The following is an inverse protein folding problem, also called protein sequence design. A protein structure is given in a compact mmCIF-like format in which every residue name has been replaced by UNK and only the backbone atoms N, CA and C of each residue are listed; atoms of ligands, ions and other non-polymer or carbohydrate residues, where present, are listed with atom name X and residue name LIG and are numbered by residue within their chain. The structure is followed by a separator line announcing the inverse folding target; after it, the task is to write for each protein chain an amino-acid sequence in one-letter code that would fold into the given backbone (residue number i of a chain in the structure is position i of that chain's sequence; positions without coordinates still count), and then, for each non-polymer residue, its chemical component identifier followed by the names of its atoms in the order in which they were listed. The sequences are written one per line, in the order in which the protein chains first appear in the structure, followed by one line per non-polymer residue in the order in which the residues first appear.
data_IF_679424779867
#
_entry.id   IF_679424779867
#
_cell.length_a   1.000
_cell.length_b   1.000
_cell.length_c   1.000
_cell.angle_alpha   90.00
_cell.angle_beta   90.00
_cell.angle_gamma   90.00
#
_symmetry.space_group_name_H-M   'P 1'
#
loop_
_entity.id
_entity.type
_entity.pdbx_description
1 polymer ?
#
# COMPACT_ATOMS: atom_id res chain seq x y z
N UNK A 1 4.46 1.17 2.43
CA UNK A 1 5.53 0.24 2.03
C UNK A 1 4.64 -1.24 3.27
N UNK A 2 4.44 -2.30 2.65
CA UNK A 2 3.84 -3.18 3.77
C UNK A 2 5.11 -4.65 3.39
N UNK A 3 5.15 -5.05 4.60
CA UNK A 3 5.95 -6.21 4.73
C UNK A 3 5.59 -7.30 4.53
N UNK A 4 6.08 -8.55 4.00
CA UNK A 4 5.31 -9.73 3.68
C UNK A 4 4.95 -10.37 4.45
N UNK A 5 5.61 -10.13 6.15
CA UNK A 5 5.34 -10.70 6.70
C UNK A 5 3.61 -10.02 7.59
N UNK A 6 3.65 -9.11 8.07
CA UNK A 6 2.80 -8.38 9.33
C UNK A 6 1.55 -8.28 7.89
N UNK A 7 1.64 -8.33 7.05
CA UNK A 7 0.33 -7.72 6.23
C UNK A 7 -0.10 -8.89 5.45
N UNK A 8 0.53 -10.04 5.49
CA UNK A 8 0.23 -11.50 4.68
C UNK A 8 0.08 -11.26 3.57
N UNK A 9 1.12 -11.32 2.98
CA UNK A 9 1.81 -11.04 1.53
C UNK A 9 0.79 -12.48 0.98
N UNK A 10 0.75 -12.38 -0.40
CA UNK A 10 -0.11 -13.62 -1.22
C UNK A 10 0.81 -14.49 -1.19
N UNK A 11 2.62 -14.63 -1.79
CA UNK A 11 3.25 -14.70 -1.96
C UNK A 11 4.12 -15.45 -1.24
N UNK A 12 4.96 -14.65 0.16
CA UNK A 12 5.76 -14.77 0.75
C UNK A 12 5.42 -15.02 2.55
N UNK A 13 4.43 -14.71 2.68
CA UNK A 13 3.60 -15.13 4.10
C UNK A 13 3.36 -16.35 3.95
N UNK A 14 4.27 -17.11 5.41
CA UNK A 14 3.75 -18.22 5.95
C UNK A 14 3.29 -18.10 7.45
N UNK A 15 2.20 -19.11 7.38
CA UNK A 15 1.49 -18.95 9.16
C UNK A 15 2.56 -19.73 9.77
N UNK A 16 3.09 -18.84 11.13
CA UNK A 16 4.08 -19.61 12.00
C UNK A 16 3.54 -20.57 12.74
N UNK A 17 3.80 -22.28 12.89
CA UNK A 17 3.43 -22.95 13.29
C UNK A 17 3.42 -22.99 14.96
N UNK A 18 3.62 -22.58 15.63
CA UNK A 18 3.55 -21.39 17.50
C UNK A 18 2.83 -20.48 17.33
N UNK A 19 1.86 -20.90 18.30
CA UNK A 19 0.61 -19.46 19.09
C UNK A 19 0.02 -19.18 17.34
N UNK A 20 -0.74 -20.47 16.46
CA UNK A 20 -0.93 -20.31 15.53
C UNK A 20 -2.66 -19.38 15.45
N UNK A 21 -3.38 -19.65 16.36
CA UNK A 21 -4.60 -19.17 16.77
C UNK A 21 -4.25 -17.22 16.94
N UNK A 22 -3.10 -16.92 17.79
CA UNK A 22 -2.46 -15.51 17.94
C UNK A 22 -2.77 -15.31 16.72
N UNK A 23 -1.31 -15.56 15.68
CA UNK A 23 -0.95 -15.04 14.57
C UNK A 23 -1.96 -15.10 12.96
N UNK A 24 -2.77 -15.84 13.52
CA UNK A 24 -3.65 -15.87 12.25
C UNK A 24 -4.74 -14.53 12.47
N UNK A 25 -5.37 -14.21 13.65
CA UNK A 25 -5.80 -13.44 14.41
C UNK A 25 -5.48 -11.77 13.79
N UNK A 26 -3.62 -11.93 14.25
CA UNK A 26 -3.32 -11.05 14.09
C UNK A 26 -2.96 -10.48 12.94
N UNK A 27 -2.86 -11.54 11.93
CA UNK A 27 -2.33 -11.29 10.54
C UNK A 27 -3.86 -10.65 9.95
N UNK A 28 -4.93 -11.06 10.14
CA UNK A 28 -6.21 -10.92 9.66
C UNK A 28 -6.58 -9.23 10.08
N UNK A 29 -6.21 -8.98 11.51
CA UNK A 29 -6.83 -7.93 12.10
C UNK A 29 -5.29 -6.96 11.44
N UNK A 30 -4.63 -7.33 11.07
CA UNK A 30 -3.79 -6.22 10.42
C UNK A 30 -4.47 -5.75 8.60
N UNK A 31 -4.82 -7.03 8.27
CA UNK A 31 -5.53 -7.01 6.96
C UNK A 31 -6.57 -6.24 6.75
N UNK A 32 -7.77 -6.50 7.87
CA UNK A 32 -9.15 -5.43 7.80
C UNK A 32 -8.23 -3.70 8.23
N UNK A 33 -7.80 -3.96 9.39
CA UNK A 33 -7.20 -2.62 9.36
C UNK A 33 -6.58 -1.77 8.16
N UNK A 34 -5.77 -2.49 7.18
CA UNK A 34 -4.80 -2.06 6.28
C UNK A 34 -6.29 -1.80 5.19
N UNK A 35 -7.56 -2.23 4.91
CA UNK A 35 -8.32 -1.46 3.98
C UNK A 35 -9.01 -0.67 4.99
N UNK A 36 -9.36 -0.79 6.07
CA UNK A 36 -9.77 0.94 6.44
C UNK A 36 -9.28 1.94 6.45
N UNK A 37 -7.72 1.68 6.51
CA UNK A 37 -6.79 2.92 6.53
C UNK A 37 -6.92 2.93 5.36
N UNK A 38 -6.95 2.44 3.68
CA UNK A 38 -7.07 2.76 2.71
C UNK A 38 -8.27 3.32 2.22
N UNK A 39 -9.13 3.24 2.67
CA UNK A 39 -10.49 3.72 2.40
C UNK A 39 -10.77 5.22 3.16
N UNK A 40 -10.14 5.39 4.55
CA UNK A 40 -10.21 6.32 4.80
C UNK A 40 -9.58 7.70 4.32
N UNK A 41 -8.35 7.33 3.54
CA UNK A 41 -7.62 8.66 2.95
C UNK A 41 -7.91 8.58 1.60
N UNK A 42 -8.14 7.26 1.11
CA UNK A 42 -9.72 7.27 -0.21
C UNK A 42 -10.37 7.90 -0.36
N UNK A 43 -11.23 8.39 0.19
CA UNK A 43 -12.53 9.10 0.99
C UNK A 43 -12.08 10.55 1.23
N UNK A 44 -11.02 10.86 1.11
CA UNK A 44 -10.49 12.35 1.45
C UNK A 44 -9.27 12.66 0.24
N UNK A 45 -9.47 12.24 -0.86
CA UNK A 45 -8.94 12.78 -1.90
C UNK A 45 -7.56 12.03 -2.25
N UNK A 46 -6.95 11.25 -1.26
CA UNK A 46 -5.59 10.95 -1.24
C UNK A 46 -5.39 9.79 -2.16
N UNK A 47 -4.20 9.96 -3.16
CA UNK A 47 -3.68 8.95 -3.58
C UNK A 47 -2.52 8.34 -2.90
N UNK A 48 -3.27 6.81 -3.14
CA UNK A 48 -2.51 5.78 -2.27
C UNK A 48 -2.04 4.58 -3.76
N UNK A 49 -0.34 4.72 -3.29
CA UNK A 49 0.59 3.25 -3.51
C UNK A 49 0.70 2.62 -2.61
N UNK A 50 1.27 1.14 -2.53
CA UNK A 50 1.26 0.25 -1.83
C UNK A 50 2.43 -0.47 -2.70
N UNK A 51 3.41 -0.84 -1.81
CA UNK A 51 4.11 -1.75 -2.51
C UNK A 51 4.76 -2.73 -1.55
N UNK A 52 4.91 -4.24 -1.64
CA UNK A 52 5.16 -5.04 -0.75
C UNK A 52 6.51 -5.02 -0.78
N UNK A 53 7.14 -5.46 1.14
CA UNK A 53 8.66 -5.85 0.71
C UNK A 53 9.74 -5.57 0.08
N UNK A 54 8.93 -7.21 -0.79
CA UNK A 54 9.57 -8.29 -1.57
C UNK A 54 9.56 -7.48 -3.07
N UNK A 55 8.59 -6.45 -3.14
CA UNK A 55 8.56 -6.25 -4.88
C UNK A 55 9.96 -4.81 -4.78
N UNK A 56 9.77 -4.17 -3.39
CA UNK A 56 11.25 -3.52 -3.19
C UNK A 56 12.29 -3.51 -2.76
N UNK A 57 12.33 -4.89 -2.87
CA UNK A 57 13.77 -5.54 -2.62
C UNK A 57 14.62 -5.94 -4.05
N UNK A 58 13.23 -6.24 -4.91
CA UNK A 58 13.37 -6.76 -6.06
C UNK A 58 13.60 -5.77 -7.26
N UNK A 59 13.25 -4.79 -7.11
CA UNK A 59 13.18 -4.00 -8.08
C UNK A 59 12.56 -2.47 -7.66
N UNK A 60 13.39 -1.33 -7.07
CA UNK A 60 13.78 -0.66 -6.49
C UNK A 60 13.15 0.75 -7.65
N UNK A 61 13.97 1.00 -8.63
CA UNK A 61 13.74 1.40 -9.95
C UNK A 61 12.51 1.89 -10.44
N UNK A 62 11.54 0.34 -10.42
CA UNK A 62 10.12 0.45 -10.87
C UNK A 62 9.40 0.90 -9.36
N UNK A 63 10.10 0.91 -8.47
CA UNK A 63 8.57 1.04 -7.73
C UNK A 63 8.94 3.33 -7.86
N UNK A 64 10.45 3.62 -7.70
CA UNK A 64 10.65 4.68 -7.60
C UNK A 64 10.26 5.84 -9.16
N UNK A 65 10.02 5.01 -9.91
CA UNK A 65 9.33 5.09 -11.13
C UNK A 65 8.15 5.24 -11.15
N UNK A 66 7.21 4.52 -10.38
CA UNK A 66 5.65 4.46 -9.97
C UNK A 66 5.47 5.76 -9.35
N UNK A 67 6.33 5.93 -8.03
CA UNK A 67 5.86 6.72 -7.46
C UNK A 67 6.16 8.42 -8.16
N UNK A 68 7.25 8.34 -9.28
CA UNK A 68 7.16 9.68 -9.84
C UNK A 68 6.06 9.57 -11.01
N UNK A 69 5.69 9.05 -11.81
CA UNK A 69 4.86 9.04 -12.17
C UNK A 69 3.43 9.39 -11.80
N UNK A 70 3.22 8.81 -10.72
CA UNK A 70 1.71 9.28 -9.91
C UNK A 70 1.90 11.01 -9.43
N UNK A 71 3.23 11.50 -9.05
CA UNK A 71 3.03 12.63 -8.56
C UNK A 71 3.33 13.39 -9.83
N UNK A 72 3.78 13.39 -11.00
CA UNK A 72 3.56 13.99 -11.97
C UNK A 72 2.14 14.40 -12.52
N UNK A 73 1.47 12.83 -12.40
CA UNK A 73 -0.35 12.90 -12.81
C UNK A 73 -0.73 13.90 -12.02
N UNK A 74 -0.49 14.08 -10.65
CA UNK A 74 -1.14 14.52 -9.44
C UNK A 74 -0.94 16.26 -10.02
N UNK A 75 0.20 16.59 -10.35
CA UNK A 75 0.81 17.64 -10.62
C UNK A 75 -0.21 18.35 -11.72
N UNK A 76 -0.35 17.53 -12.95
CA UNK A 76 -1.27 17.87 -13.82
C UNK A 76 -2.30 17.89 -14.16
N UNK A 77 -3.00 17.10 -13.07
CA UNK A 77 -4.71 17.88 -12.84
C UNK A 77 -5.23 18.85 -11.52
N UNK A 78 -3.94 18.73 -11.03
CA UNK A 78 -4.23 20.45 -10.13
C UNK A 78 -3.65 21.41 -10.95
N UNK A 79 -2.60 21.50 -11.97
CA UNK A 79 -1.99 22.45 -13.00
C UNK A 79 -3.53 22.45 -13.77
N UNK A 80 -4.35 21.77 -14.57
CA UNK A 80 -5.02 21.90 -15.42
C UNK A 80 -6.23 22.73 -14.52
N UNK A 81 -6.26 22.85 -13.43
CA UNK A 81 -7.88 24.05 -12.75
C UNK A 81 -7.15 25.23 -12.06
N UNK A 82 -6.80 25.82 -13.38
CA UNK A 82 -7.00 27.28 -13.77
C UNK A 82 -7.83 27.73 -14.53
N UNK A 83 -9.49 27.70 -14.28
CA UNK A 83 -10.21 28.12 -15.34
C UNK A 83 -12.13 27.67 -14.42
N UNK A 84 -12.44 28.73 -13.90
CA UNK A 84 -13.73 29.16 -13.23
C UNK A 84 -14.42 28.36 -12.68
N UNK A 85 -14.34 29.24 -11.25
CA UNK A 85 -15.78 29.59 -10.53
C UNK A 85 -15.98 31.05 -10.10
#
# INVERSE_FOLDING_TARGET
MDSCFWHGCPIHYRLPSTNVDYWSNKINRNKVRDVKVTNYYKDRGWSILRFWEHEIKQDITLVIDTIIKLIDNEKQVKGGFNGKA
#
